data_IF_170984406718
#
_entry.id   IF_170984406718
#
_cell.length_a   1.000
_cell.length_b   1.000
_cell.length_c   1.000
_cell.angle_alpha   90.00
_cell.angle_beta   90.00
_cell.angle_gamma   90.00
#
_symmetry.space_group_name_H-M   'P 1'
#
loop_
_entity.id
_entity.type
_entity.pdbx_description
1 polymer ?
#
# COMPACT_ATOMS: atom_id res chain seq x y z
N UNK A 1 -9.54 9.17 17.32
CA UNK A 1 -10.17 8.59 16.45
C UNK A 1 -9.53 7.27 15.76
N UNK A 2 -10.10 6.49 15.97
CA UNK A 2 -9.21 5.08 15.09
C UNK A 2 -8.17 5.12 13.65
N UNK A 3 -7.10 4.81 14.06
CA UNK A 3 -6.63 4.56 12.93
C UNK A 3 -7.16 3.76 11.86
N UNK A 4 -7.57 4.51 10.95
CA UNK A 4 -8.18 3.01 9.71
C UNK A 4 -7.15 2.85 9.04
N UNK A 5 -6.37 1.40 9.50
CA UNK A 5 -6.07 0.77 8.75
C UNK A 5 -7.25 -0.33 7.87
N UNK A 6 -6.95 0.06 6.37
CA UNK A 6 -7.34 -0.92 5.23
C UNK A 6 -7.05 -1.67 4.29
N UNK A 7 -7.52 -2.64 3.96
CA UNK A 7 -6.80 -3.77 3.44
C UNK A 7 -6.96 -3.30 1.70
N UNK A 8 -6.30 -3.59 0.56
CA UNK A 8 -6.09 -3.09 -0.83
C UNK A 8 -5.43 -4.46 -1.15
N UNK A 9 -5.65 -4.52 -2.33
CA UNK A 9 -5.57 -5.85 -3.65
C UNK A 9 -4.89 -4.62 -4.51
N UNK A 10 -3.46 -4.99 -4.46
CA UNK A 10 -2.74 -5.01 -5.68
C UNK A 10 -2.56 -5.97 -6.52
N UNK A 11 -2.11 -5.58 -7.84
CA UNK A 11 -2.15 -6.33 -9.11
C UNK A 11 -1.26 -7.59 -9.03
N UNK A 12 -1.52 -8.57 -9.73
CA UNK A 12 -0.63 -10.06 -9.60
C UNK A 12 0.68 -9.73 -10.21
N UNK A 13 1.14 -8.16 -11.00
CA UNK A 13 2.09 -7.98 -11.80
C UNK A 13 2.89 -7.30 -10.83
N UNK A 14 2.19 -6.79 -9.59
CA UNK A 14 2.94 -6.37 -8.08
C UNK A 14 3.74 -7.39 -7.77
N UNK A 15 2.82 -8.60 -7.48
CA UNK A 15 2.37 -9.33 -6.54
C UNK A 15 3.58 -10.27 -7.04
N UNK A 16 3.94 -10.44 -8.54
CA UNK A 16 5.22 -11.08 -9.13
C UNK A 16 6.49 -10.87 -8.11
N UNK A 17 6.76 -9.26 -8.18
CA UNK A 17 8.02 -8.59 -7.69
C UNK A 17 8.09 -9.08 -6.20
N UNK A 18 7.19 -9.44 -5.50
CA UNK A 18 7.34 -10.06 -4.07
C UNK A 18 8.94 -10.33 -3.43
N UNK A 19 9.81 -10.96 -5.06
CA UNK A 19 10.83 -11.47 -4.46
C UNK A 19 11.83 -10.13 -4.38
N UNK A 20 12.00 -9.58 -5.32
CA UNK A 20 12.71 -8.22 -5.30
C UNK A 20 11.65 -7.08 -4.36
N UNK A 21 12.27 -6.98 -3.11
CA UNK A 21 11.57 -6.10 -1.91
C UNK A 21 11.69 -4.61 -2.26
N UNK A 22 13.16 -4.56 -3.08
CA UNK A 22 13.54 -2.61 -3.70
C UNK A 22 11.77 -2.50 -4.96
N UNK A 23 12.03 -3.65 -5.75
CA UNK A 23 10.98 -3.12 -6.54
C UNK A 23 9.84 -3.65 -6.50
N UNK A 24 9.34 -4.25 -5.46
CA UNK A 24 8.25 -4.55 -4.72
C UNK A 24 7.38 -2.93 -4.18
N UNK A 25 8.19 -2.33 -3.12
CA UNK A 25 8.22 -1.25 -2.59
C UNK A 25 8.00 -0.35 -3.20
N UNK A 26 9.18 -0.10 -4.56
CA UNK A 26 8.93 1.22 -6.01
C UNK A 26 7.63 1.12 -6.52
N UNK A 27 7.11 -0.01 -6.93
CA UNK A 27 5.89 -0.26 -7.56
C UNK A 27 4.81 -0.18 -7.25
N UNK A 28 4.64 -0.70 -5.65
CA UNK A 28 3.40 -0.95 -4.62
C UNK A 28 3.35 1.16 -4.35
N UNK A 29 4.42 1.66 -3.87
CA UNK A 29 4.50 3.36 -4.24
C UNK A 29 3.86 3.90 -5.33
N UNK A 30 4.09 3.55 -6.46
CA UNK A 30 3.78 4.27 -7.71
C UNK A 30 2.18 4.11 -8.14
N UNK A 31 1.94 2.56 -7.51
CA UNK A 31 0.66 2.35 -7.74
C UNK A 31 -0.04 2.93 -6.75
N UNK A 32 -0.03 3.43 -5.48
CA UNK A 32 -0.75 4.15 -4.09
C UNK A 32 -0.89 5.73 -5.16
N UNK A 33 0.37 5.94 -5.23
CA UNK A 33 0.91 7.35 -5.27
C UNK A 33 -0.66 8.24 -6.47
N UNK A 34 -0.77 7.19 -7.58
CA UNK A 34 -1.64 7.29 -8.20
C UNK A 34 -2.77 7.39 -8.40
N UNK A 35 -3.11 6.16 -6.83
CA UNK A 35 -4.68 6.37 -6.72
C UNK A 35 -4.89 7.37 -5.81
N UNK A 36 -4.08 7.17 -4.63
CA UNK A 36 -4.23 7.15 -2.96
C UNK A 36 -3.02 8.02 -2.66
N UNK A 37 -2.51 8.79 -3.02
CA UNK A 37 -1.41 10.09 -2.16
C UNK A 37 -0.89 10.25 -0.46
N UNK A 38 -2.21 9.99 -0.48
CA UNK A 38 -2.40 10.03 1.05
C UNK A 38 -2.27 8.75 2.52
N UNK A 39 -2.14 7.61 1.16
CA UNK A 39 -1.97 6.36 1.88
C UNK A 39 -0.72 5.97 1.91
N UNK A 40 -0.15 5.38 3.43
CA UNK A 40 0.74 4.88 3.53
C UNK A 40 0.97 3.51 4.09
N UNK A 41 1.64 2.67 3.43
CA UNK A 41 1.73 1.27 3.12
C UNK A 41 2.45 0.74 4.48
N UNK A 42 1.77 -0.33 5.08
CA UNK A 42 2.12 -0.40 6.67
C UNK A 42 3.02 -1.85 6.25
N UNK A 43 1.79 -2.52 5.98
CA UNK A 43 2.39 -4.17 5.92
C UNK A 43 2.08 -4.64 4.72
N UNK A 44 2.77 -5.65 3.77
CA UNK A 44 2.41 -6.44 2.77
C UNK A 44 2.03 -8.05 2.98
N UNK A 45 1.18 -8.91 3.13
CA UNK A 45 0.83 -9.92 3.22
C UNK A 45 0.01 -10.71 2.15
N UNK A 46 0.44 -11.67 1.38
CA UNK A 46 -0.18 -12.07 0.02
C UNK A 46 -1.55 -12.78 0.60
N UNK A 47 -2.83 -12.22 -0.31
CA UNK A 47 -2.34 -11.75 -1.09
C UNK A 47 -3.01 -10.14 -0.74
N UNK A 48 -3.29 -9.63 0.39
CA UNK A 48 -3.76 -8.51 0.72
C UNK A 48 -2.53 -7.27 1.08
N UNK A 49 -2.41 -5.96 0.80
CA UNK A 49 -1.85 -5.07 1.23
C UNK A 49 -2.37 -4.33 2.26
N UNK A 50 -2.00 -3.71 3.56
CA UNK A 50 -2.06 -3.31 5.04
C UNK A 50 -2.27 -2.05 4.50
N UNK A 51 -2.82 -1.07 4.09
CA UNK A 51 -2.40 0.66 3.85
C UNK A 51 -2.97 1.20 5.22
N UNK A 52 -2.65 2.42 5.47
CA UNK A 52 -2.65 3.34 6.31
C UNK A 52 -3.34 4.57 5.46
N UNK A 53 -4.85 4.59 6.11
CA UNK A 53 -5.26 6.03 5.57
C UNK A 53 -4.58 7.16 6.27
N UNK A 54 -3.67 8.23 5.73
CA UNK A 54 -2.91 9.17 6.82
C UNK A 54 -3.69 10.52 6.77
N UNK A 55 -5.00 10.62 5.80
CA UNK A 55 -6.17 11.64 5.59
C UNK A 55 -6.70 12.43 7.14
N UNK A 56 -6.83 11.55 7.96
CA UNK A 56 -7.29 11.68 9.14
C UNK A 56 -6.38 12.31 9.66
N UNK A 57 -5.08 12.78 9.75
CA UNK A 57 -4.09 13.28 10.42
C UNK A 57 -4.00 14.99 10.28
N UNK A 58 -4.77 15.46 9.33
CA UNK A 58 -5.12 16.77 9.53
C UNK A 58 -6.65 17.26 9.64
N UNK A 59 -6.56 17.02 11.20
CA UNK A 59 -7.65 17.87 12.21
C UNK A 59 -7.52 18.05 13.14
#
# INVERSE_FOLDING_TARGET
MGERIWTSRIGERIWALQHDEEAFKREVREYFARGHPDFSVIRAKYPHIYIRDDRGRQA
#
